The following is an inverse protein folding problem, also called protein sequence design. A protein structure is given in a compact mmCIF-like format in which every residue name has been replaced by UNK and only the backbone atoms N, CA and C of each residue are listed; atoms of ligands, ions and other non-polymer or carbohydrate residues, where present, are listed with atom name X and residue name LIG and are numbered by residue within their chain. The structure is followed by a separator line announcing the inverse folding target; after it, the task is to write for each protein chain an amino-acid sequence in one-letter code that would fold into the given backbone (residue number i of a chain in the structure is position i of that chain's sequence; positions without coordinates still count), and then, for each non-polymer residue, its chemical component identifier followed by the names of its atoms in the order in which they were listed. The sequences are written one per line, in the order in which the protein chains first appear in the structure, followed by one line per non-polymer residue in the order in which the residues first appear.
data_IF_848133818817
#
_entry.id   IF_848133818817
#
_cell.length_a   1.000
_cell.length_b   1.000
_cell.length_c   1.000
_cell.angle_alpha   90.00
_cell.angle_beta   90.00
_cell.angle_gamma   90.00
#
_symmetry.space_group_name_H-M   'P 1'
#
loop_
_entity.id
_entity.type
_entity.pdbx_description
1 polymer ?
#
# COMPACT_ATOMS: atom_id res chain seq x y z
N UNK A 1 34.58 9.47 -57.32
CA UNK A 1 34.33 9.86 -55.41
C UNK A 1 33.03 9.56 -55.16
N UNK A 2 32.33 8.55 -54.75
CA UNK A 2 31.12 8.53 -54.39
C UNK A 2 30.95 7.93 -52.78
N UNK A 3 29.78 8.90 -52.12
CA UNK A 3 29.76 8.53 -50.92
C UNK A 3 29.32 7.20 -50.20
N UNK A 4 30.17 6.56 -49.15
CA UNK A 4 29.51 5.28 -48.49
C UNK A 4 28.10 5.54 -47.77
N UNK A 5 27.24 4.33 -48.56
CA UNK A 5 25.39 4.08 -47.84
C UNK A 5 26.25 3.50 -46.67
N UNK A 6 25.96 4.31 -45.33
CA UNK A 6 25.65 3.57 -44.37
C UNK A 6 24.62 2.49 -44.14
N UNK A 7 25.22 1.38 -43.82
CA UNK A 7 24.12 -0.34 -43.72
C UNK A 7 23.33 -0.12 -42.54
N UNK A 8 22.07 0.36 -42.61
CA UNK A 8 21.26 0.18 -41.11
C UNK A 8 21.23 -1.46 -40.69
N UNK A 9 21.11 -1.40 -39.16
CA UNK A 9 20.89 -2.81 -39.02
C UNK A 9 19.37 -3.07 -38.76
N UNK A 10 19.05 -3.91 -38.89
CA UNK A 10 18.10 -4.20 -39.13
C UNK A 10 17.08 -4.23 -37.86
N UNK A 11 16.17 -3.45 -37.63
CA UNK A 11 15.22 -3.21 -36.29
C UNK A 11 14.34 -3.90 -35.98
N UNK A 12 14.81 -5.01 -35.05
CA UNK A 12 13.95 -6.43 -34.56
C UNK A 12 12.82 -5.17 -33.28
N UNK A 13 11.62 -5.48 -34.33
CA UNK A 13 10.34 -5.13 -33.57
C UNK A 13 10.58 -5.90 -31.98
N UNK A 14 10.23 -4.65 -31.20
CA UNK A 14 9.41 -4.97 -29.39
C UNK A 14 8.06 -5.92 -30.07
N UNK A 15 8.89 -7.09 -29.65
CA UNK A 15 7.70 -8.35 -29.31
C UNK A 15 6.78 -7.84 -27.88
N UNK A 16 5.70 -7.33 -28.34
CA UNK A 16 4.98 -7.22 -27.36
C UNK A 16 4.57 -9.31 -26.45
N UNK A 17 4.92 -8.78 -25.16
CA UNK A 17 4.78 -9.74 -24.43
C UNK A 17 2.89 -10.06 -24.34
N UNK A 18 3.04 -11.15 -25.26
CA UNK A 18 1.57 -11.74 -25.61
C UNK A 18 1.42 -13.16 -24.17
N UNK A 19 1.26 -12.86 -23.23
CA UNK A 19 1.03 -13.44 -21.60
C UNK A 19 0.59 -12.44 -20.66
N UNK A 20 -0.23 -11.76 -20.75
CA UNK A 20 -0.54 -10.63 -19.55
C UNK A 20 -2.01 -11.39 -18.95
N UNK A 21 -2.28 -12.45 -19.09
CA UNK A 21 -3.15 -13.06 -18.48
C UNK A 21 -3.45 -14.18 -17.86
N UNK A 22 -2.44 -15.10 -17.83
CA UNK A 22 -1.82 -16.20 -17.12
C UNK A 22 -1.23 -15.93 -16.10
N UNK A 23 -0.45 -15.11 -15.61
CA UNK A 23 0.80 -14.99 -14.28
C UNK A 23 -0.12 -14.60 -13.30
N UNK A 24 -1.26 -14.48 -12.77
CA UNK A 24 -2.04 -13.97 -11.90
C UNK A 24 -2.38 -15.47 -10.65
N UNK A 25 -1.95 -16.80 -11.34
CA UNK A 25 -2.37 -17.67 -10.65
C UNK A 25 -1.27 -18.32 -9.98
N UNK A 26 0.11 -17.45 -9.90
CA UNK A 26 1.05 -18.11 -9.10
C UNK A 26 0.30 -18.52 -7.69
N UNK A 27 -0.05 -19.67 -7.38
CA UNK A 27 -0.63 -20.05 -5.91
C UNK A 27 0.62 -19.66 -5.17
N UNK A 28 0.28 -18.73 -4.71
CA UNK A 28 1.24 -18.49 -3.41
C UNK A 28 1.27 -19.55 -2.18
N UNK A 29 2.60 -19.33 -1.39
CA UNK A 29 2.35 -20.59 -0.28
C UNK A 29 1.03 -19.78 0.80
N UNK A 30 -0.08 -20.67 0.60
CA UNK A 30 -1.33 -20.49 1.43
C UNK A 30 -2.54 -20.46 0.40
N UNK A 31 -2.47 -21.33 -0.40
CA UNK A 31 -3.51 -21.72 -1.52
C UNK A 31 -4.70 -22.21 -0.97
N UNK A 32 -4.40 -22.62 -0.07
CA UNK A 32 -5.64 -22.92 1.23
C UNK A 32 -6.20 -22.36 2.53
N UNK A 33 -5.63 -21.43 2.38
CA UNK A 33 -6.09 -20.53 3.69
C UNK A 33 -7.33 -19.89 2.83
N UNK A 34 -8.74 -19.49 3.73
CA UNK A 34 -10.22 -19.19 3.35
C UNK A 34 -9.66 -16.94 3.08
N UNK A 35 -10.61 -16.71 2.46
CA UNK A 35 -10.05 -15.49 2.07
C UNK A 35 -10.90 -14.64 3.83
N UNK A 36 -11.99 -15.59 4.33
CA UNK A 36 -12.19 -15.02 5.94
C UNK A 36 -11.12 -15.19 6.40
N UNK A 37 -9.83 -16.03 6.79
CA UNK A 37 -9.29 -16.50 7.96
C UNK A 37 -8.20 -15.35 7.46
N UNK A 38 -8.16 -14.96 5.93
CA UNK A 38 -6.98 -13.95 5.48
C UNK A 38 -6.94 -12.32 6.19
N UNK A 39 -9.07 -12.32 5.86
CA UNK A 39 -9.52 -11.14 6.13
C UNK A 39 -9.14 -10.85 8.01
N UNK A 40 -9.24 -11.96 8.56
CA UNK A 40 -9.39 -12.00 9.87
C UNK A 40 -7.97 -11.43 10.75
N UNK A 41 -6.86 -12.11 9.52
CA UNK A 41 -5.65 -12.15 10.19
C UNK A 41 -4.87 -10.73 9.72
N UNK A 42 -5.57 -10.03 8.60
CA UNK A 42 -5.37 -8.80 8.26
C UNK A 42 -6.02 -8.10 9.05
N UNK A 43 -7.22 -7.80 9.61
CA UNK A 43 -8.10 -6.88 10.30
C UNK A 43 -7.05 -7.16 11.82
N UNK A 44 -6.66 -8.18 12.48
CA UNK A 44 -5.98 -8.20 13.62
C UNK A 44 -4.35 -7.64 13.46
N UNK A 45 -3.86 -7.75 12.41
CA UNK A 45 -2.63 -7.13 12.95
C UNK A 45 -2.95 -5.74 11.90
N UNK A 46 -3.57 -5.70 11.67
CA UNK A 46 -4.04 -4.17 11.25
C UNK A 46 -4.13 -3.26 12.75
N UNK A 47 -5.61 -4.19 13.64
CA UNK A 47 -6.00 -3.63 14.79
C UNK A 47 -4.49 -3.15 16.14
N UNK A 48 -3.71 -4.48 15.85
CA UNK A 48 -2.09 -4.32 16.86
C UNK A 48 -1.21 -3.40 16.45
N UNK A 49 -1.02 -3.18 15.06
CA UNK A 49 -0.24 -1.86 14.40
C UNK A 49 -1.13 -0.32 14.78
N UNK A 50 -2.06 -0.16 14.89
CA UNK A 50 -3.17 0.74 14.99
C UNK A 50 -2.84 1.42 16.76
N UNK A 51 -3.05 0.29 17.57
CA UNK A 51 -2.74 0.28 18.92
C UNK A 51 -1.50 0.70 19.32
N UNK A 52 -0.64 -0.29 19.09
CA UNK A 52 0.80 0.07 19.49
C UNK A 52 1.56 1.69 18.30
N UNK A 53 1.15 2.09 17.29
CA UNK A 53 0.92 3.44 17.02
C UNK A 53 0.54 4.31 17.97
N UNK A 54 -0.59 3.86 18.24
CA UNK A 54 -1.51 5.00 19.55
C UNK A 54 -1.21 5.18 20.49
N UNK A 55 0.10 4.24 21.02
CA UNK A 55 0.76 4.01 22.46
C UNK A 55 1.97 4.66 22.09
N UNK A 56 2.82 4.09 20.98
CA UNK A 56 4.10 4.98 20.73
C UNK A 56 3.40 6.58 20.65
N UNK A 57 2.82 7.06 19.91
CA UNK A 57 2.31 8.15 19.97
C UNK A 57 2.20 9.04 21.15
N UNK A 58 1.09 8.46 22.09
CA UNK A 58 0.60 9.01 23.57
C UNK A 58 2.13 8.59 24.40
N UNK A 59 3.40 8.11 24.21
CA UNK A 59 4.40 7.95 24.80
C UNK A 59 5.16 9.20 24.35
N UNK A 60 5.22 9.43 23.05
CA UNK A 60 6.16 10.60 22.51
C UNK A 60 5.46 12.08 23.02
N UNK A 61 4.19 12.06 22.75
CA UNK A 61 3.39 13.07 23.74
C UNK A 61 4.06 13.34 25.20
N UNK A 62 4.12 12.47 26.13
CA UNK A 62 4.45 12.45 27.14
C UNK A 62 6.14 13.05 27.39
N UNK A 63 6.79 12.46 26.50
CA UNK A 63 8.44 12.34 26.81
C UNK A 63 8.75 14.03 25.85
N UNK A 64 7.73 14.60 25.18
CA UNK A 64 8.80 15.80 24.22
C UNK A 64 8.98 16.26 24.66
N UNK A 65 10.07 17.80 25.02
CA UNK A 65 10.22 18.65 25.08
C UNK A 65 9.17 19.94 23.90
N UNK A 66 9.01 20.26 24.83
CA UNK A 66 7.94 21.83 24.08
C UNK A 66 8.99 22.68 23.32
N UNK A 67 9.79 22.78 24.27
CA UNK A 67 11.18 24.10 24.31
C UNK A 67 12.18 23.98 22.71
N UNK A 68 11.80 22.12 22.41
CA UNK A 68 12.34 22.14 20.96
C UNK A 68 11.84 21.79 20.14
N UNK A 69 11.80 23.09 18.76
CA UNK A 69 11.09 22.50 17.90
C UNK A 69 11.15 21.57 17.04
N UNK A 70 12.50 20.83 17.20
CA UNK A 70 12.44 20.00 15.93
C UNK A 70 12.14 18.96 16.62
N UNK A 71 11.74 18.78 18.21
CA UNK A 71 11.32 17.19 18.73
C UNK A 71 9.71 17.37 17.90
N UNK A 72 9.15 18.73 18.33
CA UNK A 72 8.16 18.94 18.12
C UNK A 72 7.63 18.75 17.20
N UNK A 73 7.89 18.92 15.76
CA UNK A 73 7.72 19.14 14.51
C UNK A 73 8.16 17.26 14.24
N UNK A 74 8.62 16.25 14.73
CA UNK A 74 8.52 14.94 14.59
C UNK A 74 7.74 14.39 15.15
N UNK A 75 7.05 15.11 16.69
CA UNK A 75 5.67 14.54 17.19
C UNK A 75 4.63 14.84 16.08
N UNK A 76 4.57 16.21 15.41
CA UNK A 76 3.71 16.22 14.67
C UNK A 76 3.39 15.40 13.39
N UNK A 77 4.39 15.01 12.87
CA UNK A 77 4.47 14.42 11.46
C UNK A 77 3.72 12.63 12.01
N UNK A 78 4.37 12.23 13.25
CA UNK A 78 3.87 10.86 13.70
C UNK A 78 2.45 10.77 14.08
N UNK A 79 1.80 12.40 14.63
CA UNK A 79 0.20 12.41 14.57
C UNK A 79 -0.39 12.48 13.45
N UNK A 80 -0.14 13.12 12.39
CA UNK A 80 0.14 13.17 11.66
C UNK A 80 -0.22 12.37 10.50
N UNK A 81 0.59 11.36 10.24
CA UNK A 81 0.50 10.06 9.87
C UNK A 81 -0.15 9.02 9.97
N UNK A 82 -0.03 9.07 11.75
CA UNK A 82 -1.58 8.13 12.10
C UNK A 82 -2.69 8.41 11.50
N UNK A 83 -2.99 9.65 12.11
CA UNK A 83 -4.58 10.81 11.48
C UNK A 83 -5.08 9.96 10.05
N UNK A 84 -3.76 10.44 8.59
CA UNK A 84 -4.22 10.14 7.70
C UNK A 84 -4.59 8.58 7.32
N UNK A 85 -3.59 7.48 8.26
CA UNK A 85 -4.19 6.04 7.96
C UNK A 85 -5.25 5.94 8.71
N UNK A 86 -5.92 6.21 10.07
CA UNK A 86 -7.04 5.89 10.13
C UNK A 86 -8.00 6.40 8.91
N UNK A 87 -8.17 7.75 8.75
CA UNK A 87 -8.77 8.17 7.55
C UNK A 87 -8.69 7.46 6.51
N UNK A 88 -7.93 6.80 6.01
CA UNK A 88 -7.84 6.25 4.80
C UNK A 88 -8.49 4.87 4.84
N UNK A 89 -8.36 4.01 6.16
CA UNK A 89 -8.94 2.72 6.61
C UNK A 89 -10.11 2.82 6.76
N UNK A 90 -10.67 4.16 7.41
CA UNK A 90 -12.74 3.94 6.99
C UNK A 90 -13.19 4.13 5.95
N UNK A 91 -12.49 5.07 5.00
CA UNK A 91 -12.74 5.50 3.82
C UNK A 91 -13.18 4.33 2.93
N UNK A 92 -11.52 3.64 3.18
CA UNK A 92 -11.68 1.98 2.57
C UNK A 92 -13.13 1.53 2.91
N UNK A 93 -13.15 1.49 4.28
CA UNK A 93 -13.80 0.07 4.41
C UNK A 93 -15.41 0.74 4.45
N UNK A 94 -15.60 1.54 4.34
CA UNK A 94 -17.36 2.62 3.86
C UNK A 94 -17.42 2.31 2.48
N UNK A 95 -16.07 2.39 1.77
CA UNK A 95 -16.25 2.40 -0.07
C UNK A 95 -16.49 1.13 -0.28
N UNK A 96 -15.71 0.18 0.11
CA UNK A 96 -16.32 -1.54 0.56
C UNK A 96 -17.28 -1.52 0.47
N UNK A 97 -17.71 -0.96 1.73
CA UNK A 97 -19.37 -2.08 1.45
C UNK A 97 -20.42 -1.06 1.39
N UNK A 98 -20.26 -0.09 0.87
CA UNK A 98 -21.34 0.94 -0.12
C UNK A 98 -21.45 0.15 -1.80
N UNK A 99 -19.89 -0.55 -1.94
CA UNK A 99 -19.60 -1.38 -3.30
C UNK A 99 -20.89 -2.85 -3.19
N UNK A 100 -20.59 -3.08 -1.84
CA UNK A 100 -20.86 -4.33 -1.94
C UNK A 100 -22.31 -4.09 -1.80
N UNK A 101 -23.24 -3.31 -0.99
CA UNK A 101 -24.48 -2.65 -0.83
C UNK A 101 -25.06 -2.65 -2.62
N UNK A 102 -24.45 -1.63 -3.07
CA UNK A 102 -24.84 -1.63 -4.70
C UNK A 102 -24.96 -2.47 -5.41
N UNK A 103 -24.41 -3.73 -5.54
CA UNK A 103 -24.94 -4.89 -6.21
C UNK A 103 -25.80 -5.61 -5.72
N UNK A 104 -25.92 -5.46 -4.40
CA UNK A 104 -26.74 -6.19 -3.81
C UNK A 104 -28.59 -5.79 -3.91
N UNK A 105 -28.75 -4.66 -4.44
CA UNK A 105 -29.60 -3.87 -3.99
C UNK A 105 -30.20 -3.68 -5.54
#
# INVERSE_FOLDING_TARGET
MLPSIVSLPPQSLPSMPTDATSAVLAAEPGANVSLESRFLDAVARLSADFEGERQGIADAVRGTDASDPAAMIRLQTQISDYSLQVAMVSTLARKSVGAVEALLR
#
